data_IF_308845105100
#
_entry.id   IF_308845105100
#
_cell.length_a   1.000
_cell.length_b   1.000
_cell.length_c   1.000
_cell.angle_alpha   90.00
_cell.angle_beta   90.00
_cell.angle_gamma   90.00
#
_symmetry.space_group_name_H-M   'P 1'
#
loop_
_entity.id
_entity.type
_entity.pdbx_description
1 polymer ?
#
# COMPACT_ATOMS: atom_id res chain seq x y z
N UNK A 1 -9.62 -16.37 18.19
CA UNK A 1 -9.03 -15.05 17.67
C UNK A 1 -10.06 -13.99 17.83
N UNK A 2 -9.78 -12.64 18.32
CA UNK A 2 -10.71 -11.50 18.34
C UNK A 2 -11.01 -11.24 16.91
N UNK A 3 -11.78 -10.56 16.37
CA UNK A 3 -12.74 -10.32 15.59
C UNK A 3 -11.86 -8.87 15.06
N UNK A 4 -11.23 -9.08 14.03
CA UNK A 4 -11.11 -7.76 13.07
C UNK A 4 -11.94 -6.84 12.29
N UNK A 5 -12.47 -6.09 12.63
CA UNK A 5 -13.35 -5.16 12.32
C UNK A 5 -12.58 -4.04 11.02
N UNK A 6 -13.45 -4.63 9.88
CA UNK A 6 -13.21 -3.68 8.35
C UNK A 6 -14.18 -3.11 7.97
N UNK A 7 -13.49 -1.73 7.31
CA UNK A 7 -14.43 -0.92 6.37
C UNK A 7 -14.19 -0.77 4.72
N UNK A 8 -15.02 -0.95 4.35
CA UNK A 8 -14.81 -0.34 2.77
C UNK A 8 -14.32 1.44 2.61
N UNK A 9 -13.82 1.84 2.33
CA UNK A 9 -13.72 3.52 2.40
C UNK A 9 -13.46 3.72 0.77
N UNK A 10 -13.97 3.67 0.03
CA UNK A 10 -14.24 4.40 -1.07
C UNK A 10 -15.12 5.20 -2.00
N UNK A 11 -15.08 5.16 -3.21
CA UNK A 11 -15.58 6.79 -3.67
C UNK A 11 -17.20 6.49 -4.04
N UNK A 12 -17.89 5.25 -3.73
CA UNK A 12 -19.07 4.99 -3.33
C UNK A 12 -19.70 5.75 -1.99
N UNK A 13 -18.89 5.33 -1.33
CA UNK A 13 -19.67 6.10 0.19
C UNK A 13 -19.57 8.09 -0.03
N UNK A 14 -20.72 8.50 0.39
CA UNK A 14 -20.51 9.77 1.11
C UNK A 14 -19.42 10.38 1.40
N UNK A 15 -19.28 11.83 1.30
CA UNK A 15 -18.42 12.57 2.10
C UNK A 15 -18.42 12.56 3.59
N UNK A 16 -19.78 12.35 4.19
CA UNK A 16 -20.11 12.31 5.47
C UNK A 16 -20.06 10.77 5.94
N UNK A 17 -20.13 9.97 5.09
CA UNK A 17 -19.82 8.28 5.96
C UNK A 17 -18.26 8.65 5.64
N UNK A 18 -17.70 9.04 4.90
CA UNK A 18 -16.22 8.71 4.95
C UNK A 18 -15.56 9.41 5.92
N UNK A 19 -15.75 10.61 6.68
CA UNK A 19 -15.88 11.53 7.80
C UNK A 19 -15.93 10.26 9.15
N UNK A 20 -17.42 10.04 9.01
CA UNK A 20 -17.79 9.01 10.03
C UNK A 20 -16.81 7.64 10.47
N UNK A 21 -16.19 7.12 9.02
CA UNK A 21 -15.45 5.97 9.25
C UNK A 21 -14.12 6.28 9.45
N UNK A 22 -13.67 7.68 9.24
CA UNK A 22 -11.78 8.02 9.39
C UNK A 22 -12.50 8.62 11.03
N UNK A 23 -13.23 8.94 11.49
CA UNK A 23 -13.55 9.41 13.09
C UNK A 23 -12.96 8.39 13.77
N UNK A 24 -13.99 7.17 13.11
CA UNK A 24 -14.18 5.80 14.09
C UNK A 24 -13.11 4.96 14.22
N UNK A 25 -12.20 5.54 13.50
CA UNK A 25 -10.89 4.63 12.54
C UNK A 25 -9.70 5.40 13.20
N UNK A 26 -9.71 6.19 13.78
CA UNK A 26 -8.67 7.15 14.22
C UNK A 26 -8.73 7.53 15.98
N UNK A 27 -10.17 6.55 16.76
CA UNK A 27 -9.96 6.30 17.68
C UNK A 27 -8.92 5.67 18.71
N UNK A 28 -8.49 5.90 19.78
CA UNK A 28 -7.46 5.31 20.85
C UNK A 28 -8.24 3.61 20.95
N UNK A 29 -9.23 3.24 21.10
CA UNK A 29 -10.14 2.13 20.97
C UNK A 29 -11.15 2.46 19.80
N UNK A 30 -10.48 1.79 18.36
CA UNK A 30 -10.99 2.11 17.30
C UNK A 30 -12.06 0.84 17.00
N UNK A 31 -13.36 1.54 17.09
CA UNK A 31 -14.57 0.62 16.23
C UNK A 31 -13.55 -0.37 14.91
N UNK A 32 -13.27 0.63 14.12
CA UNK A 32 -12.78 0.11 12.74
C UNK A 32 -11.53 -0.10 12.64
N UNK A 33 -10.84 -1.14 12.72
CA UNK A 33 -9.47 -1.16 12.94
C UNK A 33 -8.63 -1.29 11.67
N UNK A 34 -9.10 -1.48 9.97
CA UNK A 34 -9.15 -1.45 8.93
C UNK A 34 -10.11 -1.00 8.04
N UNK A 35 -9.20 0.10 7.46
CA UNK A 35 -10.10 0.92 5.81
C UNK A 35 -9.48 0.05 4.82
N UNK A 36 -10.31 -0.44 4.23
CA UNK A 36 -10.14 -1.08 2.79
C UNK A 36 -10.51 0.29 1.32
N UNK A 37 -9.54 0.55 0.64
CA UNK A 37 -9.64 1.59 -0.64
C UNK A 37 -8.90 1.43 -2.12
N UNK A 38 -9.46 2.39 -2.49
CA UNK A 38 -8.88 1.77 -4.34
C UNK A 38 -8.41 3.24 -4.21
N UNK A 39 -7.30 3.36 -5.23
CA UNK A 39 -6.66 4.67 -5.68
C UNK A 39 -7.70 6.01 -5.82
N UNK A 40 -8.87 6.00 -5.87
CA UNK A 40 -9.52 7.11 -6.11
C UNK A 40 -9.93 8.38 -5.18
N UNK A 41 -9.72 7.92 -3.93
CA UNK A 41 -10.49 7.71 -2.95
C UNK A 41 -9.85 9.09 -1.99
N UNK A 42 -8.95 9.26 -1.80
CA UNK A 42 -7.63 9.94 -1.02
C UNK A 42 -6.89 11.13 -1.18
N UNK A 43 -7.63 11.96 -2.35
CA UNK A 43 -7.29 13.29 -2.33
C UNK A 43 -8.41 14.43 -1.59
N UNK A 44 -9.66 14.33 -1.37
CA UNK A 44 -10.26 14.71 -0.64
C UNK A 44 -10.10 14.66 0.62
N UNK A 45 -10.47 13.55 1.54
CA UNK A 45 -10.25 13.57 2.84
C UNK A 45 -8.73 13.33 3.06
N UNK A 46 -8.46 14.30 4.14
CA UNK A 46 -6.76 13.89 4.72
C UNK A 46 -6.40 12.85 5.82
N UNK A 47 -6.44 12.04 5.17
CA UNK A 47 -5.81 10.72 6.31
C UNK A 47 -4.27 11.24 6.40
N UNK A 48 -3.88 10.87 8.10
CA UNK A 48 -2.78 11.51 8.17
C UNK A 48 -2.30 10.30 9.41
N UNK A 49 -1.06 10.14 9.72
CA UNK A 49 -0.29 9.56 11.09
C UNK A 49 -1.16 8.17 11.04
N UNK A 50 -1.14 7.05 9.88
CA UNK A 50 -1.24 6.11 9.72
C UNK A 50 0.17 4.96 10.22
N UNK A 51 -0.01 4.49 11.09
CA UNK A 51 0.67 3.49 11.67
C UNK A 51 1.15 2.27 10.93
N UNK A 52 0.14 1.95 9.81
CA UNK A 52 0.02 0.93 8.81
C UNK A 52 -0.60 0.85 7.68
N UNK A 53 0.34 0.68 6.55
CA UNK A 53 -0.58 1.23 4.96
C UNK A 53 0.03 -0.37 4.69
N UNK A 54 -0.89 -1.37 4.01
CA UNK A 54 -0.66 -2.04 3.36
C UNK A 54 -1.26 -2.05 1.74
N UNK A 55 -0.57 -1.96 1.05
CA UNK A 55 -0.18 -2.16 -0.25
C UNK A 55 -0.79 -3.73 -0.93
N UNK A 56 -2.44 -4.08 -0.73
CA UNK A 56 -2.26 -5.29 -1.47
C UNK A 56 -1.99 -5.68 -2.69
N UNK A 57 -2.51 -4.50 -3.72
CA UNK A 57 -2.15 -4.46 -5.02
C UNK A 57 -1.04 -3.69 -5.28
N UNK A 58 -0.04 -3.57 -6.74
CA UNK A 58 0.67 -2.44 -6.69
C UNK A 58 -0.01 -1.51 -7.38
N UNK A 59 -0.07 0.01 -7.36
CA UNK A 59 -0.79 1.02 -8.28
C UNK A 59 -0.53 1.19 -9.32
N UNK A 60 -1.60 0.93 -10.48
CA UNK A 60 -1.31 1.35 -12.10
C UNK A 60 -0.14 2.07 -12.29
N UNK A 61 0.12 3.24 -11.51
CA UNK A 61 1.26 3.96 -11.73
C UNK A 61 2.15 4.22 -10.10
N UNK A 62 3.35 4.12 -10.60
CA UNK A 62 4.33 4.56 -9.45
C UNK A 62 4.12 5.67 -8.83
N UNK A 63 3.54 6.42 -9.38
CA UNK A 63 3.76 8.22 -8.57
C UNK A 63 2.76 8.05 -7.28
N UNK A 64 1.54 6.89 -7.46
CA UNK A 64 0.26 7.03 -6.90
C UNK A 64 0.64 6.13 -5.69
N UNK A 65 1.74 4.82 -5.65
CA UNK A 65 2.46 4.41 -4.85
C UNK A 65 3.56 5.32 -3.55
N UNK A 66 3.78 6.50 -4.46
CA UNK A 66 4.64 7.40 -3.06
C UNK A 66 2.97 8.32 -2.63
N UNK A 67 2.09 8.65 -3.53
CA UNK A 67 0.81 8.98 -2.38
C UNK A 67 0.00 8.08 -1.32
N UNK A 68 -0.16 6.99 -1.45
CA UNK A 68 -0.47 5.86 -0.63
C UNK A 68 0.51 5.97 0.62
N UNK A 69 2.17 5.67 0.71
CA UNK A 69 2.74 5.65 1.52
C UNK A 69 2.96 7.40 2.74
N UNK A 70 3.12 8.53 1.98
CA UNK A 70 3.15 9.54 2.22
C UNK A 70 2.00 10.19 3.64
N UNK A 71 0.98 9.32 3.36
CA UNK A 71 -0.11 8.73 4.60
C UNK A 71 0.65 8.26 6.04
N UNK A 72 1.71 8.07 5.74
CA UNK A 72 2.73 7.06 6.92
C UNK A 72 3.37 8.86 7.63
N UNK A 73 3.55 8.28 8.37
CA UNK A 73 4.49 8.97 9.73
C UNK A 73 5.28 8.53 10.02
N UNK A 74 5.22 7.78 11.05
CA UNK A 74 6.52 6.92 12.02
C UNK A 74 5.48 5.53 11.67
N UNK A 75 5.38 4.64 11.01
CA UNK A 75 4.89 3.76 10.49
C UNK A 75 5.47 2.62 9.58
N UNK A 76 4.89 1.37 9.43
CA UNK A 76 5.21 0.44 8.58
C UNK A 76 4.29 0.11 7.37
N UNK A 77 5.24 0.54 6.04
CA UNK A 77 4.69 -0.07 4.96
C UNK A 77 4.89 -1.36 4.44
N UNK A 78 3.43 -2.08 4.26
CA UNK A 78 3.71 -3.46 3.73
C UNK A 78 3.50 -3.14 2.18
N UNK A 79 4.31 -4.06 1.04
CA UNK A 79 3.69 -4.42 -0.08
C UNK A 79 3.76 -5.64 -0.42
N UNK A 80 2.67 -6.30 -1.14
CA UNK A 80 2.52 -8.01 -1.43
C UNK A 80 2.69 -7.72 -2.71
N UNK A 81 3.58 -8.59 -3.16
CA UNK A 81 4.12 -8.43 -4.34
C UNK A 81 4.23 -9.90 -4.61
N UNK A 82 4.03 -10.43 -6.01
CA UNK A 82 3.80 -12.00 -6.55
C UNK A 82 5.25 -11.70 -7.99
N UNK A 83 5.67 -12.82 -7.81
CA UNK A 83 6.58 -13.41 -8.42
C UNK A 83 5.95 -13.65 -9.81
N UNK A 84 4.79 -14.09 -9.76
CA UNK A 84 3.94 -15.13 -10.87
C UNK A 84 3.26 -14.03 -11.87
N UNK A 85 3.11 -12.54 -11.18
CA UNK A 85 2.26 -10.88 -11.93
C UNK A 85 3.44 -10.29 -12.38
N UNK A 86 2.94 -10.33 -13.72
CA UNK A 86 3.91 -9.59 -14.65
C UNK A 86 3.64 -8.06 -14.63
N UNK A 87 2.72 -7.53 -13.95
CA UNK A 87 2.94 -6.16 -13.44
C UNK A 87 3.46 -5.68 -12.70
N UNK A 88 3.94 -7.11 -11.28
CA UNK A 88 4.51 -6.71 -10.07
C UNK A 88 6.03 -6.77 -10.55
N UNK A 89 6.39 -7.52 -11.68
CA UNK A 89 7.62 -7.80 -12.31
C UNK A 89 8.02 -6.66 -12.56
N UNK A 90 7.06 -5.94 -13.51
CA UNK A 90 6.98 -4.99 -14.31
C UNK A 90 7.23 -3.09 -13.32
N UNK A 91 7.48 -3.61 -12.31
CA UNK A 91 7.52 -2.45 -10.81
C UNK A 91 8.92 -2.66 -10.12
N UNK A 92 8.95 -3.86 -10.41
CA UNK A 92 10.30 -4.16 -9.61
C UNK A 92 11.36 -3.14 -10.10
N UNK A 93 11.89 -2.59 -10.94
CA UNK A 93 13.37 -1.92 -11.04
C UNK A 93 12.85 -0.07 -10.56
N UNK A 94 11.50 -0.15 -10.52
CA UNK A 94 10.65 1.42 -9.79
C UNK A 94 11.21 0.95 -8.10
N UNK A 95 10.43 0.06 -7.98
CA UNK A 95 10.75 -0.95 -6.22
C UNK A 95 12.15 -0.64 -5.67
N UNK A 96 12.92 -1.06 -6.37
CA UNK A 96 14.14 -1.32 -6.00
C UNK A 96 15.04 0.40 -6.02
N UNK A 97 15.00 0.78 -7.04
CA UNK A 97 15.34 2.16 -6.66
C UNK A 97 15.20 3.52 -5.77
N UNK A 98 13.71 3.12 -5.41
CA UNK A 98 12.93 3.39 -4.19
C UNK A 98 13.68 2.68 -3.21
N UNK A 99 13.59 1.95 -2.75
CA UNK A 99 13.50 0.97 -1.56
C UNK A 99 15.31 1.24 -1.54
N UNK A 100 16.47 1.31 -2.34
CA UNK A 100 17.72 1.73 -2.37
C UNK A 100 18.13 2.96 -1.76
N UNK A 101 17.37 4.47 -2.61
CA UNK A 101 17.62 5.81 -1.99
C UNK A 101 16.56 6.10 -0.79
N UNK A 102 16.07 5.36 -0.35
CA UNK A 102 15.71 5.56 1.37
C UNK A 102 16.29 4.50 1.90
N UNK A 103 17.19 3.78 1.73
CA UNK A 103 18.18 3.00 2.49
C UNK A 103 17.80 1.53 2.89
N UNK A 104 16.33 1.32 2.59
CA UNK A 104 15.57 0.11 2.63
C UNK A 104 15.62 -1.31 1.91
N UNK A 105 16.42 -1.27 1.49
CA UNK A 105 16.89 -2.56 0.18
C UNK A 105 18.06 -3.37 1.09
N UNK A 106 17.68 -4.73 1.76
CA UNK A 106 18.85 -5.69 1.56
C UNK A 106 19.30 -6.26 0.86
N UNK A 107 20.44 -6.90 0.92
CA UNK A 107 20.98 -7.45 0.09
C UNK A 107 19.56 -8.90 -0.30
N UNK A 108 19.40 -9.88 0.48
CA UNK A 108 18.77 -10.49 0.17
C UNK A 108 17.53 -9.78 -0.30
N UNK A 109 16.45 -8.63 -0.35
CA UNK A 109 15.71 -8.41 -0.92
C UNK A 109 16.38 -8.48 -2.09
N UNK A 110 17.16 -7.70 -2.93
CA UNK A 110 17.85 -7.43 -3.80
C UNK A 110 18.29 -8.56 -4.95
N UNK A 111 18.38 -9.60 -4.34
CA UNK A 111 18.69 -11.09 -4.90
C UNK A 111 17.33 -11.55 -5.14
N UNK A 112 16.00 -11.48 -4.48
CA UNK A 112 14.59 -11.82 -4.38
C UNK A 112 14.00 -11.08 -6.13
N UNK A 113 14.60 -9.81 -5.88
CA UNK A 113 13.93 -8.74 -7.17
C UNK A 113 14.85 -9.42 -8.36
N UNK A 114 15.82 -9.58 -8.34
CA UNK A 114 16.70 -9.93 -9.39
C UNK A 114 16.28 -11.24 -9.82
N UNK A 115 16.33 -12.10 -9.14
CA UNK A 115 15.48 -13.50 -9.60
C UNK A 115 14.07 -13.31 -9.96
N UNK A 116 13.24 -12.64 -9.59
CA UNK A 116 11.80 -12.07 -10.40
C UNK A 116 12.23 -11.73 -11.63
N UNK A 117 13.06 -10.66 -12.37
CA UNK A 117 13.81 -10.31 -13.26
C UNK A 117 13.92 -11.38 -14.25
N UNK A 118 15.20 -12.36 -13.69
CA UNK A 118 15.52 -13.10 -14.52
C UNK A 118 14.66 -13.91 -15.24
N UNK A 119 13.16 -14.29 -14.16
CA UNK A 119 12.24 -15.52 -14.26
C UNK A 119 11.40 -14.60 -15.81
N UNK A 120 11.30 -13.54 -15.87
CA UNK A 120 10.50 -12.57 -16.88
C UNK A 120 10.51 -12.49 -17.84
N UNK A 121 12.00 -12.95 -18.23
CA UNK A 121 13.12 -13.03 -19.61
C UNK A 121 12.59 -13.81 -20.28
N UNK A 122 12.44 -15.26 -19.63
CA UNK A 122 11.87 -16.52 -20.18
C UNK A 122 10.68 -17.03 -20.84
N UNK A 123 9.57 -15.76 -20.91
CA UNK A 123 8.39 -16.39 -21.19
C UNK A 123 7.39 -15.40 -22.55
N UNK A 124 9.07 -15.33 -23.36
CA UNK A 124 8.47 -14.91 -25.13
C UNK A 124 9.44 -15.52 -25.94
#
# INVERSE_FOLDING_TARGET
MPFINCREFNGKLTLEKRKDYLEEFQKTIAKIQVLVSTDFVNREINIYSLNHVINYDLPSYFGSFHHRIERINKGIVHTIISKNDSYDQFCIPNLTNFLNNIGQLSDVLKENFDDMLRNSTHKY
#
